data_IF_010242717973
#
_entry.id   IF_010242717973
#
_cell.length_a   1.000
_cell.length_b   1.000
_cell.length_c   1.000
_cell.angle_alpha   90.00
_cell.angle_beta   90.00
_cell.angle_gamma   90.00
#
_symmetry.space_group_name_H-M   'P 1'
#
loop_
_entity.id
_entity.type
_entity.pdbx_description
1 polymer ?
#
# COMPACT_ATOMS: atom_id res chain seq x y z
N UNK A 1 2.82 24.87 13.31
CA UNK A 1 2.28 23.34 13.04
C UNK A 1 3.68 22.93 13.47
N UNK A 2 3.94 21.51 13.66
CA UNK A 2 4.51 20.91 13.94
C UNK A 2 5.53 20.18 12.41
N UNK A 3 6.30 20.60 12.06
CA UNK A 3 7.42 19.75 11.12
C UNK A 3 8.21 19.58 11.20
N UNK A 4 8.47 18.49 10.27
CA UNK A 4 9.62 17.06 10.69
C UNK A 4 10.13 16.67 9.20
N UNK A 5 11.31 16.61 8.96
CA UNK A 5 12.07 16.62 7.96
C UNK A 5 12.20 14.89 7.68
N UNK A 6 12.91 14.77 6.58
CA UNK A 6 12.83 14.02 5.46
C UNK A 6 13.72 12.72 6.01
N UNK A 7 14.42 12.71 7.39
CA UNK A 7 15.18 11.91 8.04
C UNK A 7 14.39 10.87 8.93
N UNK A 8 14.04 11.95 9.59
CA UNK A 8 12.47 11.62 10.77
C UNK A 8 11.51 10.91 10.09
N UNK A 9 10.77 11.62 9.17
CA UNK A 9 9.70 10.95 8.03
C UNK A 9 10.55 9.05 7.87
N UNK A 10 11.70 8.73 7.07
CA UNK A 10 12.17 7.88 6.81
C UNK A 10 12.64 6.65 8.35
N UNK A 11 12.55 7.57 9.27
CA UNK A 11 12.63 6.65 11.23
C UNK A 11 11.30 6.27 10.74
N UNK A 12 10.30 7.15 10.50
CA UNK A 12 8.52 6.74 10.97
C UNK A 12 8.09 5.75 10.27
N UNK A 13 8.81 5.50 8.83
CA UNK A 13 8.59 4.51 7.56
C UNK A 13 9.05 2.89 7.91
N UNK A 14 10.59 3.07 8.85
CA UNK A 14 11.06 2.51 9.27
C UNK A 14 11.07 1.63 10.50
N UNK A 15 10.08 2.17 10.79
CA UNK A 15 9.62 1.67 12.75
C UNK A 15 10.49 1.85 13.58
N UNK A 16 11.58 3.07 13.01
CA UNK A 16 12.89 3.07 14.04
C UNK A 16 12.82 4.41 15.02
N UNK A 17 11.64 4.87 14.86
CA UNK A 17 11.87 6.09 15.35
C UNK A 17 11.60 5.86 16.87
N UNK A 18 12.04 6.63 17.65
CA UNK A 18 11.79 6.07 19.62
C UNK A 18 10.78 7.00 20.08
N UNK A 19 9.86 6.46 20.76
CA UNK A 19 8.72 6.20 21.26
C UNK A 19 7.99 7.88 21.64
N UNK A 20 9.32 8.68 22.36
CA UNK A 20 9.01 10.24 22.53
C UNK A 20 8.78 10.40 21.16
N UNK A 21 9.15 10.47 19.90
CA UNK A 21 9.13 11.06 18.83
C UNK A 21 7.89 10.82 18.29
N UNK A 22 7.11 9.26 18.04
CA UNK A 22 6.44 8.75 17.60
C UNK A 22 4.80 9.48 18.20
N UNK A 23 5.51 9.90 20.10
CA UNK A 23 3.94 10.19 20.91
C UNK A 23 3.86 11.96 20.43
N UNK A 24 4.96 12.93 20.20
CA UNK A 24 4.84 14.14 19.88
C UNK A 24 3.94 13.77 18.57
N UNK A 25 4.50 13.16 17.82
CA UNK A 25 3.69 13.25 16.10
C UNK A 25 1.96 13.26 16.44
N UNK A 26 1.91 11.96 16.97
CA UNK A 26 0.64 11.72 17.77
C UNK A 26 0.03 12.51 18.49
N UNK A 27 0.54 13.52 19.11
CA UNK A 27 -0.25 14.28 20.02
C UNK A 27 -0.34 16.01 19.43
N UNK A 28 0.31 16.25 18.37
CA UNK A 28 0.32 17.19 17.53
C UNK A 28 0.06 17.56 16.66
N UNK A 29 -0.23 18.61 16.17
CA UNK A 29 -1.33 19.40 15.12
C UNK A 29 -0.61 18.47 13.91
N UNK A 30 -1.43 18.05 12.86
CA UNK A 30 -0.29 17.54 11.56
C UNK A 30 0.18 18.17 10.40
N UNK A 31 1.40 17.65 10.44
CA UNK A 31 2.16 18.58 9.20
C UNK A 31 1.43 18.42 7.76
N UNK A 32 1.51 19.69 7.63
CA UNK A 32 0.54 19.94 5.85
C UNK A 32 2.08 19.39 5.10
N UNK A 33 3.46 19.55 4.91
CA UNK A 33 4.33 19.17 4.61
C UNK A 33 4.37 17.40 4.28
N UNK A 34 3.50 16.47 5.13
CA UNK A 34 3.69 15.48 5.75
C UNK A 34 3.69 14.40 3.83
N UNK A 35 2.69 14.63 3.29
CA UNK A 35 2.06 14.07 1.84
C UNK A 35 3.67 13.81 1.10
N UNK A 36 3.99 15.01 1.08
CA UNK A 36 5.03 15.62 -0.23
C UNK A 36 6.91 14.80 0.22
N UNK A 37 6.79 14.63 1.38
CA UNK A 37 8.07 14.26 1.99
C UNK A 37 8.28 12.90 2.53
N UNK A 38 6.78 12.00 2.45
CA UNK A 38 6.96 10.92 2.39
C UNK A 38 7.16 10.23 1.24
N UNK A 39 6.08 10.79 0.41
CA UNK A 39 6.24 10.43 -1.17
C UNK A 39 7.27 10.66 -1.74
N UNK A 40 8.46 11.94 -1.49
CA UNK A 40 9.59 11.71 -1.33
C UNK A 40 10.57 10.59 -1.06
N UNK A 41 10.33 10.31 0.19
CA UNK A 41 11.21 9.26 0.78
C UNK A 41 10.80 8.00 0.34
N UNK A 42 9.67 7.87 -0.17
CA UNK A 42 9.54 6.67 -0.90
C UNK A 42 10.08 6.17 -2.45
N UNK A 43 10.30 7.66 -3.18
CA UNK A 43 10.62 7.76 -4.03
C UNK A 43 11.95 7.09 -4.61
N UNK A 44 12.60 7.52 -3.45
CA UNK A 44 14.19 7.61 -3.30
C UNK A 44 14.63 5.76 -2.82
N UNK A 45 13.44 4.87 -2.31
CA UNK A 45 13.67 3.82 -2.26
C UNK A 45 13.32 2.27 -3.12
N UNK A 46 12.40 3.08 -4.16
CA UNK A 46 12.31 2.23 -5.34
C UNK A 46 13.16 2.09 -6.37
N UNK A 47 13.61 1.17 -7.30
CA UNK A 47 14.58 0.99 -8.38
C UNK A 47 14.28 1.61 -9.64
N UNK A 48 12.81 2.38 -9.93
CA UNK A 48 12.54 3.10 -10.88
C UNK A 48 11.95 4.17 -10.91
N UNK A 49 12.25 5.49 -11.99
CA UNK A 49 11.85 6.78 -12.32
C UNK A 49 10.48 6.93 -12.56
N UNK A 50 9.18 6.08 -12.89
CA UNK A 50 8.10 6.86 -12.34
C UNK A 50 7.83 7.36 -11.50
N UNK A 51 7.07 8.69 -11.44
CA UNK A 51 6.77 9.73 -10.38
C UNK A 51 5.80 8.55 -9.59
N UNK A 52 6.10 8.52 -8.27
CA UNK A 52 4.79 7.90 -6.96
C UNK A 52 3.82 9.11 -7.21
N UNK A 53 2.43 8.63 -7.43
CA UNK A 53 1.18 9.45 -7.18
C UNK A 53 0.83 9.52 -5.80
N UNK A 54 0.22 8.15 -5.31
CA UNK A 54 0.19 7.51 -4.14
C UNK A 54 0.50 6.72 -3.89
N UNK A 55 0.72 6.41 -2.55
CA UNK A 55 1.30 4.81 -1.81
C UNK A 55 -0.28 4.21 -1.80
N UNK A 56 -0.43 3.31 -2.25
CA UNK A 56 -1.67 2.77 -2.32
C UNK A 56 -1.52 1.60 -1.08
N UNK A 57 -0.33 1.04 -0.66
CA UNK A 57 -0.26 0.23 0.51
C UNK A 57 1.26 -0.63 0.78
N UNK A 58 1.56 -1.26 1.48
CA UNK A 58 2.52 -1.87 1.66
C UNK A 58 2.92 -2.50 0.50
N UNK A 59 4.47 -1.89 -0.17
CA UNK A 59 4.65 -2.55 -1.38
C UNK A 59 3.96 -2.10 -2.63
N UNK A 60 2.90 -1.08 -2.22
CA UNK A 60 2.11 -1.02 -4.09
C UNK A 60 2.12 0.58 -3.63
N UNK A 61 2.12 1.43 -5.28
CA UNK A 61 2.18 2.29 -5.46
C UNK A 61 0.63 2.40 -6.71
N UNK A 62 0.53 3.89 -6.78
CA UNK A 62 -0.05 4.29 -7.94
C UNK A 62 1.19 5.34 -8.23
N UNK A 63 1.35 5.17 -9.85
CA UNK A 63 2.33 6.00 -10.73
C UNK A 63 2.17 6.58 -11.62
N UNK A 64 2.90 7.74 -12.14
CA UNK A 64 2.51 8.12 -13.28
C UNK A 64 3.33 7.84 -14.92
N UNK A 65 2.99 7.43 -15.41
CA UNK A 65 3.75 6.79 -16.51
C UNK A 65 3.98 8.07 -17.72
N UNK A 66 5.20 8.25 -18.71
CA UNK A 66 5.23 9.25 -19.59
C UNK A 66 4.24 9.48 -20.41
N UNK A 67 3.61 8.46 -20.64
CA UNK A 67 2.61 8.63 -21.91
C UNK A 67 0.99 9.32 -21.08
N UNK A 68 1.28 9.20 -19.90
CA UNK A 68 0.48 9.81 -19.14
C UNK A 68 -0.59 8.95 -18.02
N UNK A 69 -0.53 7.79 -18.56
CA UNK A 69 -1.40 6.55 -17.71
C UNK A 69 -0.63 6.13 -16.27
N UNK A 70 -2.15 6.03 -15.54
CA UNK A 70 -1.83 5.64 -14.05
C UNK A 70 -1.75 4.27 -13.84
N UNK A 71 -0.90 4.39 -13.50
CA UNK A 71 -0.81 2.21 -13.06
C UNK A 71 -0.37 1.97 -11.75
N UNK A 72 -1.30 1.06 -11.13
CA UNK A 72 -0.69 0.12 -9.96
C UNK A 72 0.55 -0.88 -10.12
N UNK A 73 1.57 -0.48 -9.23
CA UNK A 73 2.75 -1.05 -9.30
C UNK A 73 3.16 -1.33 -7.86
N UNK A 74 3.92 -2.27 -8.18
CA UNK A 74 5.06 -3.31 -6.75
C UNK A 74 6.33 -2.17 -6.79
N UNK A 75 7.03 -2.19 -5.43
CA UNK A 75 8.59 -1.96 -5.39
C UNK A 75 9.27 -2.47 -6.38
N UNK A 76 9.07 -4.02 -6.54
CA UNK A 76 10.49 -4.80 -7.34
C UNK A 76 9.85 -4.54 -8.78
N UNK A 77 8.72 -3.34 -9.46
CA UNK A 77 8.47 -2.67 -10.78
C UNK A 77 7.69 -3.30 -11.65
N UNK A 78 6.85 -4.57 -10.95
CA UNK A 78 5.92 -5.06 -11.66
C UNK A 78 4.52 -3.95 -11.92
N UNK A 79 3.88 -3.77 -12.99
CA UNK A 79 3.06 -3.31 -13.14
C UNK A 79 1.74 -4.21 -13.21
N UNK A 80 0.57 -3.93 -12.33
CA UNK A 80 -0.59 -4.56 -12.15
C UNK A 80 -1.78 -3.62 -13.82
N UNK A 81 -2.58 -2.88 -13.69
CA UNK A 81 -3.38 -2.43 -14.11
C UNK A 81 -3.71 -0.95 -14.13
N UNK A 82 -4.70 -0.23 -15.00
CA UNK A 82 -4.94 1.21 -14.29
C UNK A 82 -5.72 1.19 -12.55
N UNK A 83 -5.15 2.59 -12.34
CA UNK A 83 -5.69 2.42 -11.00
C UNK A 83 -6.81 2.57 -10.37
N UNK A 84 -7.84 2.45 -11.39
CA UNK A 84 -9.01 2.80 -10.95
C UNK A 84 -9.50 1.05 -11.30
N UNK A 85 -8.65 -0.06 -11.73
CA UNK A 85 -9.27 -1.49 -11.93
C UNK A 85 -8.65 -2.14 -10.30
N UNK A 86 -9.34 -3.34 -10.10
CA UNK A 86 -9.03 -3.92 -8.74
C UNK A 86 -7.49 -4.64 -9.30
N UNK A 87 -5.98 -4.22 -8.84
CA UNK A 87 -5.11 -4.63 -8.84
C UNK A 87 -4.89 -6.30 -8.63
N UNK A 88 -5.68 -6.91 -7.58
CA UNK A 88 -6.06 -8.17 -7.23
C UNK A 88 -6.00 -9.27 -8.49
N UNK A 89 -7.05 -8.48 -9.32
CA UNK A 89 -7.54 -9.25 -10.49
C UNK A 89 -6.28 -9.90 -11.27
N UNK A 90 -5.37 -9.31 -11.09
CA UNK A 90 -4.31 -9.56 -11.58
C UNK A 90 -2.74 -9.88 -10.46
N UNK A 91 -3.04 -10.17 -9.30
CA UNK A 91 -2.37 -10.84 -8.30
C UNK A 91 -2.18 -12.36 -8.86
N UNK A 92 -1.14 -13.05 -7.78
CA UNK A 92 -1.03 -14.35 -7.91
C UNK A 92 -2.09 -14.80 -6.17
N UNK A 93 -3.01 -15.44 -6.22
CA UNK A 93 -3.23 -15.83 -5.13
C UNK A 93 -3.44 -17.18 -4.53
N UNK A 94 -2.80 -17.35 -3.15
CA UNK A 94 -3.62 -18.59 -2.45
C UNK A 94 -4.21 -18.74 -1.27
N UNK A 95 -4.83 -19.70 -1.78
CA UNK A 95 -6.42 -19.53 -0.46
C UNK A 95 -6.14 -20.58 0.51
N UNK A 96 -6.01 -20.15 1.77
CA UNK A 96 -6.12 -21.34 3.01
C UNK A 96 -7.84 -21.59 3.41
N UNK A 97 -8.10 -23.03 2.73
CA UNK A 97 -9.74 -23.17 2.93
C UNK A 97 -9.48 -24.49 3.32
N UNK A 98 -8.67 -24.91 4.50
CA UNK A 98 -8.56 -26.39 5.00
C UNK A 98 -7.78 -25.80 5.98
N UNK A 99 -8.51 -27.24 6.92
CA UNK A 99 -7.80 -27.15 8.46
C UNK A 99 -6.27 -27.26 8.92
N UNK A 100 -5.78 -28.07 7.52
CA UNK A 100 -4.19 -27.85 7.69
C UNK A 100 -3.50 -26.65 6.75
N UNK A 101 -3.94 -25.90 5.71
CA UNK A 101 -3.52 -24.69 6.05
C UNK A 101 -3.76 -23.72 6.69
N UNK A 102 -4.92 -23.74 7.19
CA UNK A 102 -5.23 -22.94 8.09
C UNK A 102 -4.22 -22.93 9.80
N UNK A 103 -3.56 -24.08 9.72
CA UNK A 103 -3.02 -24.72 10.80
C UNK A 103 -1.26 -24.35 10.76
N UNK A 104 -0.87 -23.58 9.51
CA UNK A 104 0.32 -23.52 9.36
C UNK A 104 0.52 -22.41 9.77
N UNK A 105 -0.26 -21.28 10.12
CA UNK A 105 -0.10 -19.82 10.48
C UNK A 105 -0.92 -19.93 11.85
N UNK A 106 -1.99 -20.46 11.97
CA UNK A 106 -2.40 -20.50 13.84
C UNK A 106 -2.28 -21.84 14.07
N UNK A 107 -2.15 -22.06 15.69
CA UNK A 107 -1.88 -23.34 16.55
C UNK A 107 -3.89 -23.51 16.13
N UNK A 108 -3.93 -24.85 16.14
CA UNK A 108 -4.87 -25.58 16.18
C UNK A 108 -5.79 -25.44 17.64
N UNK A 109 -7.45 -24.99 17.01
CA UNK A 109 -8.61 -24.47 17.80
C UNK A 109 -8.45 -23.01 17.85
N UNK A 110 -7.70 -21.82 17.34
CA UNK A 110 -7.29 -20.82 16.86
C UNK A 110 -7.60 -20.34 15.62
N UNK A 111 -7.21 -21.39 14.88
CA UNK A 111 -7.40 -20.96 13.32
C UNK A 111 -9.16 -20.91 13.24
N UNK A 112 -10.09 -19.89 12.02
CA UNK A 112 -11.07 -19.90 11.84
C UNK A 112 -11.33 -21.31 11.17
N UNK A 113 -12.84 -21.77 11.55
CA UNK A 113 -12.90 -22.48 10.70
C UNK A 113 -13.49 -22.78 9.16
N UNK A 114 -12.72 -23.19 8.38
CA UNK A 114 -12.75 -22.93 6.67
C UNK A 114 -14.11 -23.23 5.79
N UNK A 115 -14.87 -23.44 6.47
CA UNK A 115 -16.52 -23.50 6.13
C UNK A 115 -17.31 -22.11 6.38
N UNK A 116 -16.81 -21.13 7.46
CA UNK A 116 -17.48 -20.25 7.66
C UNK A 116 -16.38 -19.11 7.30
N UNK A 117 -14.88 -19.07 6.69
CA UNK A 117 -14.22 -18.30 6.58
C UNK A 117 -12.61 -18.37 6.14
N UNK A 118 -12.41 -18.05 4.91
CA UNK A 118 -11.01 -18.79 4.45
C UNK A 118 -10.36 -17.27 4.49
N UNK A 119 -9.10 -17.24 3.98
CA UNK A 119 -8.30 -16.60 3.91
C UNK A 119 -7.39 -16.46 2.61
N UNK A 120 -7.21 -15.49 2.11
CA UNK A 120 -6.83 -14.77 0.60
C UNK A 120 -5.47 -14.34 0.90
N UNK A 121 -3.87 -14.54 0.26
CA UNK A 121 -3.42 -14.22 0.23
C UNK A 121 -2.95 -13.93 -1.20
N UNK A 122 -2.51 -12.23 -1.18
CA UNK A 122 -2.56 -11.75 -2.74
C UNK A 122 -0.82 -11.62 -2.57
N UNK A 123 -0.49 -11.73 -3.66
CA UNK A 123 0.93 -11.69 -4.24
C UNK A 123 1.48 -10.78 -5.27
N UNK A 124 2.48 -10.23 -5.46
CA UNK A 124 2.69 -9.87 -6.40
C UNK A 124 3.31 -11.15 -7.39
N UNK A 125 3.21 -10.85 -8.78
CA UNK A 125 3.66 -12.01 -9.49
C UNK A 125 5.00 -12.22 -10.35
N UNK A 126 5.42 -10.86 -10.10
CA UNK A 126 7.21 -10.84 -9.88
C UNK A 126 8.05 -11.47 -9.00
N UNK A 127 7.48 -10.91 -7.53
CA UNK A 127 8.73 -10.79 -6.43
C UNK A 127 8.29 -11.97 -5.27
N UNK A 128 6.71 -12.25 -5.43
CA UNK A 128 6.16 -12.61 -4.33
C UNK A 128 5.75 -11.85 -3.09
N UNK A 129 6.09 -11.04 -3.01
CA UNK A 129 5.99 -9.76 -1.68
C UNK A 129 3.93 -10.64 -1.77
N UNK A 130 3.84 -10.74 -0.59
CA UNK A 130 2.22 -10.26 0.28
C UNK A 130 1.49 -9.38 0.48
N UNK A 131 1.52 -8.67 -1.01
CA UNK A 131 0.72 -7.36 -1.24
C UNK A 131 -0.84 -7.03 -0.06
N UNK A 132 -1.73 -8.16 0.16
CA UNK A 132 -2.66 -8.04 0.91
C UNK A 132 -3.21 -9.45 1.56
N UNK A 133 -4.40 -9.80 2.80
CA UNK A 133 -4.78 -10.68 3.16
C UNK A 133 -6.58 -10.40 3.01
N UNK A 134 -7.17 -11.00 2.51
CA UNK A 134 -8.76 -10.94 2.77
C UNK A 134 -8.88 -12.18 3.51
N UNK A 135 -10.02 -12.01 4.77
CA UNK A 135 -10.29 -13.23 5.24
C UNK A 135 -11.70 -13.28 5.42
N UNK A 136 -12.25 -13.48 4.64
CA UNK A 136 -14.04 -12.98 3.93
C UNK A 136 -14.36 -15.03 3.70
N UNK A 137 -16.26 -14.86 4.02
CA UNK A 137 -16.77 -16.56 3.86
C UNK A 137 -16.25 -16.85 2.35
N UNK A 138 -16.49 -18.39 2.51
CA UNK A 138 -15.91 -18.81 0.87
C UNK A 138 -17.52 -18.09 -0.27
N UNK A 139 -16.78 -17.68 -1.43
CA UNK A 139 -17.67 -16.95 -2.44
C UNK A 139 -17.48 -15.63 -2.31
N UNK A 140 -17.07 -15.10 -1.42
CA UNK A 140 -17.32 -13.73 -1.56
C UNK A 140 -16.63 -13.38 -3.05
N UNK A 141 -16.74 -12.24 -3.18
CA UNK A 141 -16.18 -11.38 -4.14
C UNK A 141 -14.51 -11.21 -4.07
N UNK A 142 -13.86 -10.65 -4.66
CA UNK A 142 -12.42 -10.03 -4.18
C UNK A 142 -12.77 -8.61 -4.28
N UNK A 143 -12.34 -8.03 -3.46
CA UNK A 143 -12.92 -6.71 -2.92
C UNK A 143 -11.51 -5.52 -3.21
N UNK A 144 -12.46 -4.43 -3.72
CA UNK A 144 -11.70 -3.47 -4.38
C UNK A 144 -11.92 -2.38 -3.10
N UNK A 145 -10.14 -2.24 -2.67
CA UNK A 145 -10.57 -1.42 -1.19
C UNK A 145 -10.44 0.13 -1.91
N UNK A 146 -10.09 0.40 -2.74
CA UNK A 146 -9.79 1.79 -2.26
C UNK A 146 -9.61 2.53 -3.63
N UNK A 147 -10.42 3.41 -4.12
CA UNK A 147 -10.88 3.83 -5.59
C UNK A 147 -10.50 4.99 -4.86
N UNK A 148 -9.43 6.27 -5.12
CA UNK A 148 -8.91 7.33 -5.09
C UNK A 148 -8.94 8.13 -5.97
N UNK A 149 -9.42 9.60 -5.46
CA UNK A 149 -9.32 10.76 -6.51
C UNK A 149 -8.14 11.49 -6.34
N UNK A 150 -7.01 11.22 -7.25
CA UNK A 150 -5.90 11.51 -7.18
C UNK A 150 -6.37 13.22 -7.07
N UNK A 151 -7.34 13.29 -7.94
CA UNK A 151 -7.13 15.10 -9.15
C UNK A 151 -7.43 15.80 -8.03
N UNK A 152 -9.02 15.21 -7.55
CA UNK A 152 -9.14 16.36 -6.23
C UNK A 152 -8.40 16.77 -5.09
N UNK A 153 -7.41 15.38 -4.55
CA UNK A 153 -6.82 15.42 -3.38
C UNK A 153 -5.71 16.62 -3.81
N UNK A 154 -4.79 16.29 -4.99
CA UNK A 154 -3.48 17.24 -5.44
C UNK A 154 -4.41 18.19 -5.49
N UNK A 155 -5.55 18.61 -6.62
CA UNK A 155 -6.11 19.79 -6.88
C UNK A 155 -6.35 20.70 -6.25
N UNK A 156 -7.23 20.29 -5.35
CA UNK A 156 -7.63 20.97 -4.00
C UNK A 156 -7.79 21.22 -2.63
N UNK A 157 -7.25 19.90 -2.20
CA UNK A 157 -7.00 19.92 -0.94
C UNK A 157 -5.39 20.20 -0.37
N UNK A 158 -4.24 19.47 -1.42
CA UNK A 158 -2.91 19.99 -0.90
C UNK A 158 -2.49 20.91 -1.92
N UNK A 159 -3.02 21.60 -3.05
CA UNK A 159 -2.59 22.35 -3.53
C UNK A 159 -1.76 22.62 -4.08
N UNK A 160 -1.22 21.31 -5.00
CA UNK A 160 0.16 20.99 -5.64
C UNK A 160 -0.13 20.25 -7.10
N UNK A 161 1.04 20.83 -7.99
CA UNK A 161 0.67 19.99 -9.19
C UNK A 161 1.04 18.46 -8.78
N UNK A 162 0.62 17.76 -9.82
CA UNK A 162 0.98 16.37 -9.98
C UNK A 162 2.43 16.37 -10.33
N UNK A 163 3.49 15.20 -10.01
CA UNK A 163 4.13 14.89 -9.86
C UNK A 163 4.67 14.90 -11.57
N UNK A 164 5.45 15.32 -12.48
CA UNK A 164 5.62 14.75 -13.80
C UNK A 164 6.92 13.82 -13.72
N UNK A 165 6.72 12.90 -14.94
CA UNK A 165 7.70 12.59 -15.44
C UNK A 165 9.10 13.12 -15.94
N UNK A 166 10.09 12.75 -15.73
CA UNK A 166 11.44 13.11 -15.77
C UNK A 166 11.83 12.89 -17.16
#
# INVERSE_FOLDING_TARGET
>A
MAKYDKKRIGELIDGTLEFYQLKDMMTSHKDPERFEIYREVLQDRVSWDDPILLPYGLHLYIVQKANGDRIVKCDCGHEFCDYRENWKLQARIFVRDTEEKMNEIYPKLMSPDPEWQVIREYYCPSCATQLEVEAVPPWYPIILDFEPDIDTFYNEWIKKPLPTVK
#
